data_IF_711072856665
#
_entry.id   IF_711072856665
#
_cell.length_a   1.000
_cell.length_b   1.000
_cell.length_c   1.000
_cell.angle_alpha   90.00
_cell.angle_beta   90.00
_cell.angle_gamma   90.00
#
_symmetry.space_group_name_H-M   'P 1'
#
loop_
_entity.id
_entity.type
_entity.pdbx_description
1 polymer ?
#
# COMPACT_ATOMS: atom_id res chain seq x y z
N UNK A 1 -37.59 31.42 44.18
CA UNK A 1 -37.80 29.97 44.24
C UNK A 1 -37.16 29.20 42.40
N UNK A 2 -35.86 29.25 42.77
CA UNK A 2 -35.40 29.13 41.26
C UNK A 2 -35.69 27.28 41.62
N UNK A 3 -36.09 26.81 40.30
CA UNK A 3 -36.35 25.54 40.15
C UNK A 3 -35.34 25.03 39.22
N UNK A 4 -34.46 23.77 39.99
CA UNK A 4 -33.46 23.05 39.20
C UNK A 4 -34.10 22.03 37.97
N UNK A 5 -33.33 22.01 37.07
CA UNK A 5 -33.64 20.99 36.09
C UNK A 5 -32.92 19.55 36.63
N UNK A 6 -33.78 18.66 36.71
CA UNK A 6 -33.50 17.08 36.73
C UNK A 6 -32.52 16.90 35.41
N UNK A 7 -31.58 16.57 36.24
CA UNK A 7 -30.49 15.40 34.80
C UNK A 7 -30.81 14.34 34.56
N UNK A 8 -31.46 14.48 33.35
CA UNK A 8 -32.32 12.86 32.81
C UNK A 8 -31.34 12.22 32.22
N UNK A 9 -30.81 11.01 32.92
CA UNK A 9 -29.91 9.71 32.34
C UNK A 9 -30.83 9.24 30.55
N UNK A 10 -29.92 9.41 29.70
CA UNK A 10 -29.94 8.82 28.57
C UNK A 10 -30.84 7.14 28.66
N UNK A 11 -32.09 7.01 27.90
CA UNK A 11 -32.68 5.76 28.24
C UNK A 11 -31.82 4.75 27.26
N UNK A 12 -32.22 3.15 27.62
CA UNK A 12 -30.96 2.79 26.86
C UNK A 12 -31.34 2.40 25.15
N UNK A 13 -32.44 2.91 24.62
CA UNK A 13 -32.24 3.39 22.95
C UNK A 13 -31.38 3.63 22.61
N UNK A 14 -31.10 5.25 23.37
CA UNK A 14 -30.02 5.71 22.73
C UNK A 14 -28.48 5.58 23.02
N UNK A 15 -28.14 4.32 23.63
CA UNK A 15 -26.99 3.93 24.44
C UNK A 15 -27.27 2.85 23.21
N UNK A 16 -27.78 2.10 22.70
CA UNK A 16 -27.93 0.93 21.12
C UNK A 16 -27.75 1.45 19.86
N UNK A 17 -28.26 3.49 20.01
CA UNK A 17 -28.15 3.85 18.49
C UNK A 17 -26.90 4.28 18.61
N UNK A 18 -26.33 4.97 19.60
CA UNK A 18 -24.98 5.10 19.69
C UNK A 18 -23.53 4.40 19.61
N UNK A 19 -23.89 3.00 19.90
CA UNK A 19 -23.03 1.74 19.73
C UNK A 19 -23.11 1.44 18.21
N UNK A 20 -24.01 0.94 17.34
CA UNK A 20 -24.89 0.93 16.29
C UNK A 20 -24.26 1.70 15.48
N UNK A 21 -24.18 3.08 15.40
CA UNK A 21 -23.24 4.58 14.97
C UNK A 21 -21.92 4.10 14.53
N UNK A 22 -21.27 4.19 16.11
CA UNK A 22 -20.21 3.69 15.90
C UNK A 22 -19.47 2.88 15.51
N UNK A 23 -20.11 1.42 15.35
CA UNK A 23 -20.10 0.06 14.71
C UNK A 23 -20.37 0.26 12.96
N UNK A 24 -21.15 1.53 12.90
CA UNK A 24 -21.47 1.75 11.26
C UNK A 24 -20.03 2.46 11.06
N UNK A 25 -19.92 3.39 11.55
CA UNK A 25 -18.56 4.55 11.14
C UNK A 25 -17.47 3.65 11.17
N UNK A 26 -17.06 2.81 12.30
CA UNK A 26 -15.89 2.42 11.86
C UNK A 26 -16.07 0.70 10.45
N UNK A 27 -17.29 0.46 10.58
CA UNK A 27 -17.78 -0.38 8.79
C UNK A 27 -17.41 -0.06 8.01
N UNK A 28 -18.04 1.30 7.69
CA UNK A 28 -17.67 2.57 6.58
C UNK A 28 -16.07 3.28 6.68
N UNK A 29 -15.22 3.06 7.69
CA UNK A 29 -14.44 3.10 7.74
C UNK A 29 -13.11 1.97 6.99
N UNK A 30 -13.67 0.83 7.57
CA UNK A 30 -12.84 -0.26 6.67
C UNK A 30 -13.11 -0.42 5.42
N UNK A 31 -14.84 -0.35 5.44
CA UNK A 31 -15.53 -0.40 3.56
C UNK A 31 -14.35 0.74 3.01
N UNK A 32 -14.90 1.78 2.95
CA UNK A 32 -14.60 3.00 2.52
C UNK A 32 -13.37 3.26 2.16
N UNK A 33 -12.37 2.61 2.52
CA UNK A 33 -10.77 2.54 3.08
C UNK A 33 -10.41 1.89 1.63
N UNK A 34 -11.50 0.90 0.70
CA UNK A 34 -11.40 0.18 0.05
C UNK A 34 -12.07 0.82 -1.22
N UNK A 35 -13.05 0.95 -1.46
CA UNK A 35 -13.80 1.55 -2.35
C UNK A 35 -13.88 2.38 -2.73
N UNK A 36 -13.55 3.21 -4.06
CA UNK A 36 -13.60 4.41 -4.77
C UNK A 36 -13.73 5.54 -3.70
N UNK A 37 -12.85 6.62 -4.15
CA UNK A 37 -12.04 7.59 -3.61
C UNK A 37 -13.13 8.66 -3.45
N UNK A 38 -14.68 8.48 -2.66
CA UNK A 38 -15.94 9.74 -2.81
C UNK A 38 -15.82 10.06 -1.36
N UNK A 39 -14.67 10.17 -0.79
CA UNK A 39 -13.97 10.91 0.86
C UNK A 39 -14.54 12.74 0.59
N UNK A 40 -14.39 12.68 -0.90
CA UNK A 40 -15.12 14.70 -0.60
C UNK A 40 -16.56 14.27 -0.96
N UNK A 41 -16.87 13.55 -1.40
CA UNK A 41 -18.69 13.36 -1.44
C UNK A 41 -19.54 13.35 0.17
N UNK A 42 -18.80 12.34 1.05
CA UNK A 42 -19.15 11.74 1.93
C UNK A 42 -18.51 13.18 2.64
N UNK A 43 -17.60 14.08 2.69
CA UNK A 43 -16.99 15.15 3.60
C UNK A 43 -18.87 16.58 3.20
N UNK A 44 -18.66 16.54 1.49
CA UNK A 44 -19.60 17.12 1.18
C UNK A 44 -21.23 16.93 1.71
N UNK A 45 -21.09 15.92 1.95
CA UNK A 45 -22.64 15.05 2.33
C UNK A 45 -22.81 15.37 4.21
N UNK A 46 -21.67 15.74 5.00
CA UNK A 46 -21.42 16.06 6.14
C UNK A 46 -21.56 17.57 6.42
N UNK A 47 -20.73 18.20 5.60
CA UNK A 47 -20.72 19.60 5.34
C UNK A 47 -22.30 20.26 5.12
N UNK A 48 -23.13 19.12 4.46
CA UNK A 48 -24.60 20.03 4.37
C UNK A 48 -25.23 19.16 5.81
N UNK A 49 -25.02 18.25 6.09
CA UNK A 49 -25.80 17.81 7.50
C UNK A 49 -25.58 18.15 8.30
N UNK A 50 -24.75 18.72 8.82
CA UNK A 50 -24.25 19.44 9.57
C UNK A 50 -24.73 20.97 9.72
N UNK A 51 -25.59 21.58 8.68
CA UNK A 51 -26.16 22.59 8.66
C UNK A 51 -26.16 23.98 8.26
N UNK A 52 -24.73 23.97 8.01
CA UNK A 52 -23.54 24.72 7.35
C UNK A 52 -23.98 25.16 5.96
N UNK A 53 -25.71 25.35 5.97
CA UNK A 53 -26.47 26.15 4.59
C UNK A 53 -25.42 27.82 3.90
N UNK A 54 -24.45 27.22 2.87
CA UNK A 54 -24.10 28.31 1.62
C UNK A 54 -24.26 26.95 0.67
N UNK A 55 -25.16 28.04 -0.15
CA UNK A 55 -25.72 27.66 -1.97
C UNK A 55 -24.40 27.35 -2.84
N UNK A 56 -24.50 26.05 -3.10
CA UNK A 56 -23.29 25.57 -4.16
C UNK A 56 -23.76 25.20 -5.90
N UNK A 57 -25.08 25.85 -5.94
CA UNK A 57 -25.49 25.04 -7.06
C UNK A 57 -25.49 26.45 -8.20
N UNK A 58 -24.54 27.81 -8.09
CA UNK A 58 -24.58 28.87 -9.29
C UNK A 58 -23.23 28.77 -9.24
N UNK A 59 -22.34 28.28 -8.82
CA UNK A 59 -20.62 28.59 -9.01
C UNK A 59 -20.04 28.79 -10.74
N UNK A 60 -20.70 28.12 -11.60
CA UNK A 60 -20.49 28.23 -12.16
C UNK A 60 -21.18 28.91 -13.79
N UNK A 61 -22.10 29.38 -13.04
CA UNK A 61 -22.97 30.71 -13.77
C UNK A 61 -22.34 32.51 -13.56
N UNK A 62 -22.46 32.01 -12.01
CA UNK A 62 -21.82 33.50 -11.43
C UNK A 62 -20.70 33.91 -11.79
N UNK A 63 -19.86 33.42 -12.53
CA UNK A 63 -18.41 33.88 -13.45
C UNK A 63 -18.64 34.56 -14.18
N UNK A 64 -19.30 34.23 -15.40
CA UNK A 64 -19.51 34.64 -16.60
C UNK A 64 -20.62 35.86 -16.21
N UNK A 65 -21.46 36.17 -15.32
CA UNK A 65 -22.30 37.39 -15.37
C UNK A 65 -21.70 38.11 -14.56
N UNK A 66 -20.74 38.01 -13.62
CA UNK A 66 -19.68 39.22 -12.66
C UNK A 66 -18.89 39.44 -13.42
N UNK A 67 -18.52 39.66 -14.65
CA UNK A 67 -17.49 40.38 -15.76
C UNK A 67 -17.95 41.52 -16.51
N UNK A 68 -20.04 41.19 -16.23
CA UNK A 68 -20.85 42.18 -16.65
C UNK A 68 -20.35 43.75 -16.10
N UNK A 69 -20.73 43.22 -14.92
CA UNK A 69 -21.30 44.70 -13.50
C UNK A 69 -20.31 43.76 -12.16
N UNK A 70 -19.26 45.36 -12.12
CA UNK A 70 -18.24 44.95 -11.24
C UNK A 70 -17.87 44.93 -9.86
N UNK A 71 -18.87 43.87 -9.36
CA UNK A 71 -18.39 43.43 -8.15
C UNK A 71 -17.34 42.65 -7.53
N UNK A 72 -16.19 43.34 -6.93
CA UNK A 72 -14.93 43.18 -6.12
C UNK A 72 -15.53 42.53 -5.14
N UNK A 73 -15.12 40.91 -5.19
CA UNK A 73 -14.45 39.99 -3.68
C UNK A 73 -12.89 40.53 -4.21
N UNK A 74 -13.09 40.73 -3.04
CA UNK A 74 -11.24 40.36 -2.24
C UNK A 74 -10.63 39.37 -2.42
N UNK A 75 -10.49 38.78 -3.37
CA UNK A 75 -8.85 37.73 -3.21
C UNK A 75 -8.27 38.28 -3.45
N UNK A 76 -6.87 38.08 -3.33
CA UNK A 76 -5.69 39.35 -3.88
C UNK A 76 -5.74 38.36 -5.56
N UNK A 77 -5.60 39.42 -6.15
CA UNK A 77 -5.70 38.95 -7.90
C UNK A 77 -5.01 37.82 -7.96
N UNK A 78 -5.11 37.04 -8.55
CA UNK A 78 -3.94 35.84 -8.78
C UNK A 78 -3.30 36.36 -9.99
N UNK A 79 -2.18 36.52 -10.31
CA UNK A 79 -1.84 37.38 -11.51
C UNK A 79 -2.21 36.55 -12.73
N UNK A 80 -2.46 37.01 -14.15
CA UNK A 80 -2.66 37.09 -15.35
C UNK A 80 -1.65 35.59 -15.90
N UNK A 81 -0.31 35.62 -14.86
CA UNK A 81 0.48 34.68 -15.06
C UNK A 81 0.16 33.58 -14.28
N UNK A 82 -0.25 33.70 -12.99
CA UNK A 82 -1.05 32.40 -12.08
C UNK A 82 -2.25 31.77 -13.03
N UNK A 83 -2.88 32.32 -13.20
CA UNK A 83 -4.44 31.75 -13.88
C UNK A 83 -3.46 31.05 -15.56
N UNK A 84 -2.93 31.86 -16.29
CA UNK A 84 -2.40 31.05 -17.26
C UNK A 84 -1.61 29.65 -17.50
N UNK A 85 -0.35 30.11 -16.03
CA UNK A 85 -0.19 28.75 -15.62
C UNK A 85 -0.74 27.64 -15.24
N UNK A 86 -1.89 28.03 -14.40
CA UNK A 86 -2.87 26.60 -13.95
C UNK A 86 -3.43 26.38 -15.31
N UNK A 87 -3.91 27.18 -16.20
CA UNK A 87 -4.52 26.45 -17.37
C UNK A 87 -3.82 25.53 -18.19
N UNK A 88 -2.61 26.58 -18.32
CA UNK A 88 -1.75 25.23 -19.13
C UNK A 88 -1.08 24.32 -18.30
N UNK A 89 -0.72 24.07 -17.07
CA UNK A 89 -0.60 22.87 -16.60
C UNK A 89 -1.70 22.00 -15.89
N UNK A 90 -3.06 22.46 -15.99
CA UNK A 90 -3.94 21.39 -16.52
C UNK A 90 -4.07 20.54 -17.85
N UNK A 91 -4.30 21.75 -18.40
CA UNK A 91 -3.98 20.98 -20.15
C UNK A 91 -2.81 19.67 -20.61
N UNK A 92 -1.94 20.49 -19.92
CA UNK A 92 -0.40 19.62 -19.97
C UNK A 92 -0.94 17.77 -19.49
N UNK A 93 -1.08 18.11 -17.87
CA UNK A 93 -1.59 16.88 -17.38
C UNK A 93 -2.74 16.23 -18.00
N UNK A 94 -3.73 16.82 -18.58
CA UNK A 94 -4.75 16.12 -19.01
C UNK A 94 -4.13 15.34 -20.36
N UNK A 95 -3.19 15.86 -20.95
CA UNK A 95 -3.08 15.64 -22.37
C UNK A 95 -2.00 14.25 -22.05
N UNK A 96 -1.59 13.96 -20.80
CA UNK A 96 -0.37 12.63 -20.45
C UNK A 96 -1.37 11.70 -19.52
N UNK A 97 -2.56 11.97 -19.44
CA UNK A 97 -3.23 11.05 -18.39
C UNK A 97 -3.46 11.33 -16.61
N UNK A 98 -2.91 12.23 -16.27
CA UNK A 98 -2.03 13.22 -15.00
C UNK A 98 -3.33 13.85 -14.56
N UNK A 99 -4.34 13.95 -14.63
CA UNK A 99 -5.20 14.47 -14.37
C UNK A 99 -5.68 14.30 -12.70
N UNK A 100 -5.72 15.03 -11.82
CA UNK A 100 -5.95 14.54 -10.21
C UNK A 100 -4.74 13.78 -9.65
N UNK A 101 -3.08 13.93 -10.53
CA UNK A 101 -1.89 13.33 -9.74
C UNK A 101 -1.80 13.36 -8.05
N UNK A 102 -1.99 14.58 -7.75
CA UNK A 102 -1.96 15.26 -6.37
C UNK A 102 -2.41 14.53 -5.53
N UNK A 103 -3.81 13.88 -5.66
CA UNK A 103 -4.67 13.19 -5.11
C UNK A 103 -4.28 11.77 -4.79
N UNK A 104 -3.74 11.45 -6.07
CA UNK A 104 -3.37 9.82 -6.72
C UNK A 104 -1.65 9.60 -5.63
N UNK A 105 -1.36 10.27 -5.66
CA UNK A 105 0.32 10.36 -4.98
C UNK A 105 0.05 10.45 -2.96
N UNK A 106 -1.00 11.50 -2.88
CA UNK A 106 -1.42 11.40 -1.56
C UNK A 106 -2.15 10.28 -0.79
N UNK A 107 -2.45 9.83 -1.57
CA UNK A 107 -3.40 8.77 -1.38
C UNK A 107 -1.97 7.41 -1.16
N UNK A 108 -1.49 7.59 -2.43
CA UNK A 108 -0.94 5.92 -2.78
C UNK A 108 0.42 6.40 -1.52
N UNK A 109 1.17 7.40 -0.87
CA UNK A 109 1.84 7.65 -0.25
C UNK A 109 1.47 7.80 1.28
N UNK A 110 -0.11 7.92 2.07
CA UNK A 110 -0.48 7.98 3.50
C UNK A 110 -1.19 6.42 3.19
N UNK A 111 -1.25 5.47 2.34
CA UNK A 111 -1.55 4.13 2.31
C UNK A 111 -0.36 3.57 3.04
N UNK A 112 0.75 3.62 1.68
CA UNK A 112 1.78 2.77 1.83
C UNK A 112 2.38 2.75 3.34
N UNK A 113 2.84 3.98 3.95
CA UNK A 113 3.16 4.61 5.06
C UNK A 113 2.68 4.36 6.35
N UNK A 114 1.44 4.23 6.03
CA UNK A 114 -0.29 3.80 7.39
C UNK A 114 0.23 2.42 7.34
N UNK A 115 0.31 1.27 5.84
CA UNK A 115 0.41 -0.24 6.29
C UNK A 115 2.07 0.09 6.57
N UNK A 116 3.04 0.39 6.29
CA UNK A 116 4.07 0.42 6.89
C UNK A 116 4.58 0.43 8.23
N UNK A 117 3.66 1.49 8.95
CA UNK A 117 3.89 1.80 10.37
C UNK A 117 2.97 0.78 11.39
N UNK A 118 1.68 1.02 11.02
CA UNK A 118 0.79 0.02 11.31
C UNK A 118 1.02 -1.32 11.26
N UNK A 119 1.21 -1.93 10.47
CA UNK A 119 1.77 -3.33 10.17
C UNK A 119 2.85 -3.40 10.60
N UNK A 120 3.92 -3.28 10.31
CA UNK A 120 5.83 -2.89 10.47
C UNK A 120 5.92 -2.91 11.94
N UNK A 121 5.21 -1.55 12.77
CA UNK A 121 5.34 -0.97 13.79
C UNK A 121 4.66 -1.85 14.84
N UNK A 122 3.60 -2.40 14.20
CA UNK A 122 2.43 -2.94 15.58
C UNK A 122 3.18 -4.21 15.77
N UNK A 123 3.63 -5.33 14.27
CA UNK A 123 4.50 -6.10 14.62
C UNK A 123 5.96 -5.85 16.02
N UNK A 124 6.62 -5.14 15.40
CA UNK A 124 7.59 -4.68 16.05
C UNK A 124 7.43 -4.30 17.58
N UNK A 125 6.32 -3.19 17.98
CA UNK A 125 5.98 -3.10 19.13
C UNK A 125 5.78 -4.28 19.84
N UNK A 126 4.80 -5.20 19.19
CA UNK A 126 4.44 -6.51 19.72
C UNK A 126 5.39 -7.30 20.60
N UNK A 127 5.96 -7.74 19.49
CA UNK A 127 7.53 -9.30 19.31
C UNK A 127 9.16 -8.26 20.25
N UNK A 128 9.09 -7.32 19.22
CA UNK A 128 10.58 -7.10 20.06
C UNK A 128 10.90 -5.84 21.22
N UNK A 129 8.84 -5.34 21.63
CA UNK A 129 9.18 -4.52 22.91
C UNK A 129 8.61 -5.54 23.96
N UNK A 130 7.21 -5.99 23.65
CA UNK A 130 6.14 -6.34 24.60
C UNK A 130 6.70 -7.81 24.90
N UNK A 131 6.93 -8.92 23.73
CA UNK A 131 7.43 -10.33 23.85
C UNK A 131 9.21 -10.12 23.77
N UNK A 132 10.06 -9.21 24.41
CA UNK A 132 10.86 -9.09 24.29
C UNK A 132 11.84 -10.38 25.16
N UNK A 133 11.61 -10.94 26.10
CA UNK A 133 12.43 -11.77 26.87
C UNK A 133 11.47 -13.06 26.91
N UNK A 134 10.67 -13.30 25.57
CA UNK A 134 10.11 -15.00 25.21
C UNK A 134 10.57 -14.61 23.91
N UNK A 135 11.94 -14.27 23.82
CA UNK A 135 12.30 -14.39 21.88
C UNK A 135 12.47 -15.78 21.36
N UNK A 136 12.95 -16.34 22.13
CA UNK A 136 13.03 -17.94 21.87
C UNK A 136 11.87 -18.82 21.41
N UNK A 137 10.58 -17.88 21.69
CA UNK A 137 9.05 -18.47 21.30
C UNK A 137 8.88 -18.53 19.86
N UNK A 138 9.71 -17.02 19.52
CA UNK A 138 8.53 -16.02 18.33
C UNK A 138 9.69 -16.04 17.31
N UNK A 139 10.96 -15.61 17.69
CA UNK A 139 12.19 -15.07 16.79
C UNK A 139 12.86 -16.28 16.09
N UNK A 140 13.36 -16.21 15.07
CA UNK A 140 13.57 -16.88 13.83
C UNK A 140 14.97 -16.99 14.54
N UNK A 141 16.50 -16.43 14.71
CA UNK A 141 17.28 -15.90 15.35
C UNK A 141 17.32 -15.39 16.80
N UNK A 142 16.71 -16.09 17.90
CA UNK A 142 16.56 -15.17 19.57
C UNK A 142 17.60 -14.84 19.65
N UNK A 143 18.65 -15.37 19.69
CA UNK A 143 19.87 -14.79 20.32
C UNK A 143 20.50 -13.32 19.42
N UNK A 144 20.21 -12.88 18.33
CA UNK A 144 20.46 -11.76 17.44
C UNK A 144 19.39 -10.79 17.07
N UNK A 145 19.72 -9.70 18.00
CA UNK A 145 18.61 -9.00 18.16
C UNK A 145 19.25 -7.27 16.92
N UNK A 146 18.63 -6.69 15.85
CA UNK A 146 19.68 -5.77 15.91
C UNK A 146 19.61 -4.44 16.41
N UNK A 147 20.96 -3.79 16.06
CA UNK A 147 21.89 -2.77 17.32
C UNK A 147 20.55 -1.61 16.83
N UNK A 148 19.79 -0.46 17.92
CA UNK A 148 19.78 0.24 17.80
C UNK A 148 19.51 1.13 16.45
N UNK A 149 20.90 1.84 16.08
CA UNK A 149 21.65 2.40 14.98
C UNK A 149 21.63 1.43 13.48
N UNK A 150 21.22 0.22 13.50
CA UNK A 150 21.09 -0.41 12.59
C UNK A 150 19.84 -0.59 12.02
N UNK A 151 18.97 -0.61 13.31
CA UNK A 151 17.13 -0.66 12.88
C UNK A 151 16.80 0.81 12.42
N UNK A 152 17.31 2.18 12.98
CA UNK A 152 17.32 3.48 12.51
C UNK A 152 17.97 3.76 11.14
N UNK A 153 18.96 2.88 10.67
CA UNK A 153 19.13 2.53 9.09
C UNK A 153 18.52 2.12 8.64
N UNK A 154 17.85 1.05 8.87
CA UNK A 154 16.66 0.06 8.20
C UNK A 154 15.78 0.94 8.06
N UNK A 155 14.75 1.15 9.00
CA UNK A 155 13.91 2.37 8.88
C UNK A 155 13.74 3.26 7.91
N UNK A 156 14.92 4.47 8.05
CA UNK A 156 15.16 5.44 6.91
C UNK A 156 15.52 5.22 5.74
N UNK A 157 16.19 3.25 5.33
CA UNK A 157 16.76 3.37 4.30
C UNK A 157 15.11 2.96 3.44
N UNK A 158 14.51 1.93 4.32
CA UNK A 158 13.12 1.34 3.68
C UNK A 158 11.69 2.39 3.59
N UNK A 159 11.85 3.80 4.48
CA UNK A 159 10.97 4.71 4.32
C UNK A 159 11.37 5.72 3.33
N UNK A 160 12.81 5.92 2.84
CA UNK A 160 13.12 6.75 1.70
C UNK A 160 12.62 5.82 0.57
N UNK A 161 13.01 4.50 0.49
CA UNK A 161 12.85 3.80 -0.46
C UNK A 161 10.95 3.53 -0.78
N UNK A 162 10.26 3.43 -0.18
CA UNK A 162 8.70 3.34 -0.21
C UNK A 162 8.53 4.48 -0.06
N UNK A 163 8.17 5.78 0.01
CA UNK A 163 8.45 7.13 -0.56
C UNK A 163 8.29 7.10 -2.54
N UNK A 164 9.44 6.52 -2.96
CA UNK A 164 10.06 6.56 -4.14
C UNK A 164 8.68 5.40 -4.51
N UNK A 165 8.80 4.48 -3.96
CA UNK A 165 7.68 3.38 -4.59
C UNK A 165 6.02 3.80 -4.77
N UNK A 166 5.77 4.54 -3.40
CA UNK A 166 4.51 5.28 -3.47
C UNK A 166 4.67 6.35 -4.64
N UNK A 167 5.60 7.29 -5.17
CA UNK A 167 5.64 7.79 -6.38
C UNK A 167 5.46 7.48 -7.45
N UNK A 168 5.98 6.53 -7.49
CA UNK A 168 5.41 5.42 -8.56
C UNK A 168 4.29 5.09 -8.98
N UNK A 169 3.87 4.18 -8.04
CA UNK A 169 2.37 3.73 -7.35
C UNK A 169 1.38 4.97 -7.83
N UNK A 170 1.54 5.51 -7.31
CA UNK A 170 0.68 7.28 -7.43
C UNK A 170 0.52 7.49 -8.97
N UNK A 171 1.72 7.77 -9.62
CA UNK A 171 1.62 8.25 -10.51
C UNK A 171 1.31 7.16 -12.24
N UNK A 172 1.16 5.81 -12.05
CA UNK A 172 0.63 4.84 -12.61
C UNK A 172 -0.83 4.69 -12.22
N UNK A 173 -1.96 4.54 -10.74
CA UNK A 173 -2.34 4.82 -10.62
C UNK A 173 -3.24 6.00 -10.91
N UNK A 174 -2.63 7.39 -11.27
CA UNK A 174 -3.63 8.46 -11.88
C UNK A 174 -3.61 8.14 -13.19
N UNK A 175 -2.14 7.51 -13.87
CA UNK A 175 -2.69 7.43 -15.51
C UNK A 175 -3.86 6.48 -15.94
N UNK A 176 -3.83 5.04 -15.05
CA UNK A 176 -4.53 4.25 -15.30
C UNK A 176 -5.80 4.78 -15.01
N UNK A 177 -6.18 5.65 -13.61
CA UNK A 177 -7.77 5.60 -13.63
C UNK A 177 -8.55 7.17 -14.47
N UNK A 178 -7.77 7.97 -15.02
CA UNK A 178 -7.72 8.77 -16.37
C UNK A 178 -7.86 7.71 -17.79
N UNK A 179 -7.85 6.45 -17.95
CA UNK A 179 -7.70 5.48 -18.92
C UNK A 179 -6.33 5.69 -19.83
N UNK A 180 -5.75 5.77 -19.18
CA UNK A 180 -4.20 5.93 -19.97
C UNK A 180 -4.09 4.26 -20.14
N UNK A 181 -3.84 4.52 -21.86
CA UNK A 181 -3.36 2.53 -22.19
C UNK A 181 -2.92 1.38 -21.36
N UNK A 182 -3.69 1.42 -20.73
CA UNK A 182 -3.58 -0.54 -19.82
C UNK A 182 -4.84 -1.42 -20.54
N UNK A 183 -4.25 -2.48 -19.38
CA UNK A 183 -5.77 -3.46 -19.96
C UNK A 183 -6.27 -3.92 -18.30
N UNK A 184 -6.39 -2.65 -17.99
CA UNK A 184 -7.39 -2.90 -16.73
C UNK A 184 -9.06 -2.21 -17.18
N UNK A 185 -9.56 -3.24 -16.10
CA UNK A 185 -11.42 -3.40 -16.70
C UNK A 185 -11.72 -2.73 -15.64
N UNK A 186 -12.61 -2.87 -15.70
CA UNK A 186 -13.30 -2.09 -14.29
C UNK A 186 -14.72 -3.18 -13.82
N UNK A 187 -15.48 -3.69 -14.79
CA UNK A 187 -17.21 -4.52 -14.85
C UNK A 187 -16.49 -6.14 -14.66
N UNK A 188 -17.01 -6.55 -14.08
CA UNK A 188 -16.64 -8.05 -13.87
C UNK A 188 -17.06 -8.16 -15.54
N UNK A 189 -18.52 -7.99 -16.02
CA UNK A 189 -19.16 -8.49 -17.26
C UNK A 189 -18.85 -8.00 -18.43
N UNK A 190 -17.26 -7.58 -18.58
CA UNK A 190 -16.47 -7.21 -19.86
C UNK A 190 -15.74 -8.51 -19.96
N UNK A 191 -15.48 -9.38 -19.09
CA UNK A 191 -14.70 -10.50 -19.14
C UNK A 191 -14.99 -11.57 -18.99
N UNK A 192 -16.42 -11.91 -18.22
CA UNK A 192 -17.01 -13.07 -17.22
C UNK A 192 -16.13 -12.93 -15.93
N UNK A 193 -17.01 -13.78 -15.15
CA UNK A 193 -16.30 -14.43 -13.65
C UNK A 193 -15.86 -15.27 -13.86
N UNK A 194 -15.62 -16.48 -14.98
CA UNK A 194 -14.63 -17.69 -15.16
C UNK A 194 -13.36 -16.66 -15.39
N UNK A 195 -13.24 -15.52 -16.25
CA UNK A 195 -11.97 -14.99 -16.17
C UNK A 195 -11.39 -14.34 -15.02
N UNK A 196 -12.45 -13.58 -14.40
CA UNK A 196 -12.35 -12.71 -13.25
C UNK A 196 -11.32 -13.65 -12.16
N UNK A 197 -11.76 -14.76 -12.03
CA UNK A 197 -11.30 -16.08 -11.20
C UNK A 197 -10.08 -16.70 -11.51
N UNK A 198 -9.73 -16.80 -12.94
CA UNK A 198 -8.33 -17.07 -13.41
C UNK A 198 -7.65 -16.43 -13.66
N UNK A 199 -7.52 -15.27 -13.78
CA UNK A 199 -7.00 -14.15 -13.79
C UNK A 199 -6.34 -13.68 -13.13
N UNK A 200 -6.73 -13.87 -11.62
CA UNK A 200 -6.16 -13.52 -10.23
C UNK A 200 -4.45 -14.54 -10.18
N UNK A 201 -5.16 -16.12 -10.16
CA UNK A 201 -4.02 -16.71 -9.91
C UNK A 201 -2.60 -16.76 -10.79
N UNK A 202 -3.25 -16.43 -12.35
CA UNK A 202 -2.21 -16.25 -13.68
C UNK A 202 -1.03 -15.05 -13.07
N UNK A 203 -2.19 -13.59 -12.93
CA UNK A 203 -1.64 -12.39 -12.72
C UNK A 203 -0.69 -12.87 -11.58
N UNK A 204 -1.09 -13.13 -10.70
CA UNK A 204 0.04 -13.22 -9.31
C UNK A 204 0.93 -14.45 -9.31
N UNK A 205 0.92 -15.75 -10.32
CA UNK A 205 2.27 -16.36 -10.82
C UNK A 205 2.88 -15.75 -11.67
N UNK A 206 2.40 -14.81 -12.30
CA UNK A 206 3.19 -14.21 -13.45
C UNK A 206 4.15 -13.27 -12.81
N UNK A 207 3.94 -12.39 -11.57
CA UNK A 207 4.42 -11.45 -10.73
C UNK A 207 5.47 -12.42 -9.81
N UNK A 208 5.13 -13.02 -9.32
CA UNK A 208 5.86 -14.05 -8.27
C UNK A 208 7.41 -14.57 -9.25
N UNK A 209 7.12 -15.59 -10.10
CA UNK A 209 8.11 -16.16 -11.15
C UNK A 209 8.97 -14.94 -11.41
N UNK A 210 8.79 -14.24 -11.82
CA UNK A 210 9.30 -13.07 -12.33
C UNK A 210 9.86 -12.23 -11.53
N UNK A 211 9.64 -12.32 -10.32
CA UNK A 211 10.14 -11.67 -8.86
C UNK A 211 11.47 -12.80 -8.29
N UNK A 212 11.26 -13.81 -8.69
CA UNK A 212 12.12 -15.04 -8.36
C UNK A 212 13.17 -15.26 -9.04
N UNK A 213 13.27 -15.01 -10.34
CA UNK A 213 14.22 -14.81 -11.74
C UNK A 213 14.93 -13.25 -11.04
N UNK A 214 14.20 -12.34 -10.81
CA UNK A 214 14.45 -11.11 -11.10
C UNK A 214 16.04 -10.95 -9.51
N UNK A 215 15.16 -11.71 -8.04
CA UNK A 215 15.61 -11.97 -6.96
C UNK A 215 16.88 -12.75 -7.23
N UNK A 216 16.96 -13.49 -7.99
CA UNK A 216 18.14 -14.54 -8.06
C UNK A 216 19.16 -14.18 -8.90
N UNK A 217 18.83 -12.85 -10.31
CA UNK A 217 19.65 -12.22 -10.74
C UNK A 217 20.42 -11.06 -9.85
N UNK A 218 19.35 -10.64 -8.73
CA UNK A 218 20.27 -9.64 -8.02
C UNK A 218 21.20 -10.26 -6.93
N UNK A 219 21.58 -11.30 -6.82
CA UNK A 219 22.57 -12.17 -6.48
C UNK A 219 23.72 -12.65 -7.51
N UNK A 220 23.63 -12.10 -8.67
CA UNK A 220 24.78 -12.39 -9.34
C UNK A 220 26.00 -11.76 -8.78
N UNK A 221 27.42 -11.81 -9.15
CA UNK A 221 28.64 -11.13 -7.98
C UNK A 221 28.54 -9.79 -7.97
N UNK A 222 28.08 -9.40 -9.64
CA UNK A 222 28.61 -7.62 -9.80
C UNK A 222 26.76 -6.85 -9.56
N UNK A 223 25.85 -7.60 -9.56
CA UNK A 223 25.05 -6.95 -9.03
C UNK A 223 24.01 -7.29 -7.70
N UNK A 224 24.83 -7.81 -6.69
CA UNK A 224 25.25 -8.02 -5.37
C UNK A 224 25.72 -6.95 -4.48
N UNK A 225 27.06 -7.17 -4.89
CA UNK A 225 28.20 -6.11 -4.69
C UNK A 225 27.18 -4.97 -4.82
N UNK A 226 26.88 -4.33 -6.00
CA UNK A 226 26.35 -2.74 -5.78
C UNK A 226 25.38 -2.27 -5.69
N UNK A 227 23.98 -3.39 -5.44
CA UNK A 227 22.53 -3.22 -5.64
C UNK A 227 22.31 -4.03 -4.26
N UNK A 228 21.90 -5.40 -4.36
CA UNK A 228 21.42 -5.95 -3.52
C UNK A 228 21.91 -6.44 -2.40
N UNK A 229 23.20 -6.03 -2.41
CA UNK A 229 24.00 -6.15 -0.79
C UNK A 229 23.33 -5.15 0.59
N UNK A 230 22.66 -3.67 -0.41
CA UNK A 230 22.03 -2.98 0.59
C UNK A 230 20.97 -3.61 1.13
N UNK A 231 19.98 -4.37 0.61
CA UNK A 231 18.94 -5.07 0.96
C UNK A 231 19.71 -6.19 2.39
N UNK A 232 20.67 -7.25 1.70
CA UNK A 232 21.30 -7.98 2.39
C UNK A 232 21.82 -7.85 3.71
N UNK A 233 22.07 -6.46 3.63
CA UNK A 233 22.61 -5.41 5.07
C UNK A 233 22.53 -5.49 6.44
N UNK A 234 21.04 -6.24 6.23
CA UNK A 234 19.82 -6.40 7.62
C UNK A 234 20.11 -8.16 8.15
N UNK A 235 20.85 -8.53 8.34
CA UNK A 235 20.97 -10.11 8.25
C UNK A 235 19.75 -10.37 9.66
N UNK A 236 19.55 -9.67 10.10
CA UNK A 236 18.38 -9.68 10.89
C UNK A 236 17.53 -8.92 10.60
N UNK A 237 16.50 -9.45 9.35
CA UNK A 237 15.66 -8.22 9.51
C UNK A 237 14.51 -7.92 10.46
N UNK A 238 14.05 -6.91 10.43
CA UNK A 238 12.43 -6.15 10.91
C UNK A 238 11.44 -6.55 9.48
N UNK A 239 10.39 -5.91 10.19
CA UNK A 239 9.28 -6.19 8.60
C UNK A 239 9.78 -4.41 8.44
N UNK A 240 10.59 -3.38 8.43
CA UNK A 240 10.98 -2.46 7.92
C UNK A 240 12.01 -2.92 6.66
N UNK A 241 12.82 -3.71 6.54
CA UNK A 241 13.79 -4.13 5.71
C UNK A 241 12.99 -4.53 4.46
N UNK A 242 11.82 -4.80 4.52
CA UNK A 242 10.67 -4.89 2.73
C UNK A 242 10.94 -4.03 2.05
N UNK A 243 11.27 -2.77 2.67
CA UNK A 243 11.07 -1.94 1.51
C UNK A 243 12.80 -1.41 1.93
N UNK A 244 13.87 -1.77 2.28
CA UNK A 244 15.05 -0.90 2.55
C UNK A 244 16.14 -1.48 1.22
N UNK A 245 15.57 -1.14 -0.18
CA UNK A 245 16.39 -1.79 -0.96
C UNK A 245 17.17 -0.50 -1.64
N UNK A 246 17.85 -1.05 -2.62
CA UNK A 246 18.41 0.17 -3.69
C UNK A 246 17.67 0.70 -4.95
N UNK A 247 17.67 2.05 -5.15
CA UNK A 247 17.01 2.71 -6.49
C UNK A 247 16.54 1.57 -7.42
N UNK A 248 17.70 0.76 -8.01
CA UNK A 248 17.75 0.28 -9.15
C UNK A 248 16.75 -1.00 -8.47
N UNK A 249 16.89 -1.70 -7.72
CA UNK A 249 16.50 -3.18 -6.87
C UNK A 249 14.38 -2.60 -7.13
N UNK A 250 14.69 -1.28 -6.68
CA UNK A 250 13.14 -0.92 -6.31
C UNK A 250 12.63 -0.91 -8.16
N UNK A 251 13.01 -0.15 -8.61
CA UNK A 251 12.67 0.27 -10.23
C UNK A 251 12.50 -1.33 -10.86
N UNK A 252 13.10 -2.17 -10.69
CA UNK A 252 12.88 -3.45 -11.19
C UNK A 252 11.90 -4.13 -10.53
N UNK A 253 11.72 -3.97 -9.61
CA UNK A 253 10.47 -4.56 -8.47
C UNK A 253 8.94 -4.09 -9.27
N UNK A 254 9.15 -2.64 -9.03
CA UNK A 254 7.83 -2.10 -8.96
C UNK A 254 7.78 -2.07 -10.53
N UNK A 255 8.38 -2.30 -12.01
CA UNK A 255 8.01 -2.93 -12.98
C UNK A 255 7.46 -4.27 -13.36
N UNK A 256 8.19 -4.94 -12.51
CA UNK A 256 7.67 -6.80 -12.28
C UNK A 256 6.03 -6.57 -11.61
N UNK A 257 6.14 -5.61 -10.70
CA UNK A 257 4.81 -6.26 -9.72
C UNK A 257 3.33 -5.13 -10.45
N UNK A 258 3.85 -4.37 -11.28
CA UNK A 258 3.20 -3.11 -12.20
C UNK A 258 2.87 -4.22 -13.84
N UNK A 259 3.98 -5.05 -14.01
CA UNK A 259 3.35 -5.30 -15.18
C UNK A 259 2.52 -6.28 -15.97
N UNK A 260 1.63 -6.83 -15.20
CA UNK A 260 0.49 -7.46 -15.45
C UNK A 260 -0.55 -7.06 -15.93
N UNK A 261 -0.85 -5.75 -15.47
CA UNK A 261 -2.03 -4.81 -15.49
C UNK A 261 -2.13 -3.80 -17.18
N UNK A 262 -0.73 -4.24 -17.91
CA UNK A 262 -0.29 -3.95 -19.28
C UNK A 262 -0.07 -5.10 -19.82
N UNK A 263 -0.45 -6.60 -19.56
CA UNK A 263 0.08 -7.76 -20.05
C UNK A 263 -1.38 -8.76 -20.61
N UNK A 264 -2.20 -8.37 -19.56
CA UNK A 264 -3.13 -9.27 -19.06
C UNK A 264 -4.41 -8.12 -18.98
N UNK A 265 -5.87 -8.09 -19.13
CA UNK A 265 -7.00 -8.19 -18.89
C UNK A 265 -6.95 -8.53 -17.31
N UNK A 266 -7.33 -7.13 -16.78
CA UNK A 266 -7.42 -7.58 -15.30
C UNK A 266 -8.43 -6.88 -14.87
N UNK A 267 -9.34 -7.14 -13.75
CA UNK A 267 -9.98 -6.50 -13.15
C UNK A 267 -9.52 -5.71 -11.74
N UNK A 268 -9.24 -4.54 -11.52
CA UNK A 268 -8.79 -3.17 -11.39
C UNK A 268 -8.47 -4.08 -9.65
N UNK A 269 -9.95 -4.52 -8.99
CA UNK A 269 -10.08 -5.18 -7.90
C UNK A 269 -9.16 -6.36 -7.71
N UNK A 270 -8.63 -7.13 -8.30
CA UNK A 270 -7.74 -8.04 -8.63
C UNK A 270 -6.27 -7.89 -8.33
N UNK A 271 -6.41 -6.90 -9.72
CA UNK A 271 -4.74 -6.21 -9.14
C UNK A 271 -4.16 -5.47 -8.12
N UNK A 272 -5.62 -4.75 -7.43
CA UNK A 272 -4.83 -3.94 -6.27
C UNK A 272 -4.70 -5.17 -5.04
N UNK A 273 -5.78 -6.41 -5.41
CA UNK A 273 -5.68 -7.71 -3.76
C UNK A 273 -4.37 -8.17 -4.03
N UNK A 274 -3.92 -8.26 -5.84
CA UNK A 274 -2.54 -9.12 -5.56
C UNK A 274 -1.10 -8.10 -4.78
N UNK A 275 -1.50 -7.06 -5.32
CA UNK A 275 -0.45 -5.78 -4.82
C UNK A 275 -0.09 -5.77 -2.94
N UNK A 276 -1.64 -5.44 -2.83
CA UNK A 276 -1.86 -5.83 -1.15
C UNK A 276 -1.55 -7.02 -0.41
N UNK A 277 -1.49 -8.30 -1.00
CA UNK A 277 -1.34 -9.61 -0.85
C UNK A 277 0.55 -9.43 -0.56
N UNK A 278 0.91 -9.22 -1.96
CA UNK A 278 2.77 -9.47 -2.04
C UNK A 278 2.86 -8.55 -0.88
N UNK A 279 2.46 -7.26 -0.49
CA UNK A 279 2.74 -6.20 0.32
C UNK A 279 3.29 -6.84 1.42
N UNK A 280 1.99 -6.82 2.39
CA UNK A 280 1.78 -8.06 3.49
C UNK A 280 2.46 -8.77 3.83
N UNK A 281 2.41 -9.93 2.75
CA UNK A 281 3.14 -11.20 3.07
C UNK A 281 4.83 -10.63 3.40
N UNK A 282 5.68 -9.57 2.43
CA UNK A 282 6.58 -9.15 2.41
C UNK A 282 6.90 -8.50 3.77
N UNK A 283 6.23 -8.11 4.30
CA UNK A 283 6.29 -7.53 5.72
C UNK A 283 6.25 -8.60 6.53
N UNK A 284 5.54 -9.75 7.14
CA UNK A 284 5.80 -10.59 7.83
C UNK A 284 6.92 -11.51 7.03
N UNK A 285 7.23 -11.53 6.14
CA UNK A 285 8.49 -12.53 5.31
C UNK A 285 9.69 -11.87 6.24
N UNK A 286 10.11 -10.72 6.37
CA UNK A 286 11.29 -9.41 6.61
C UNK A 286 11.26 -9.26 8.27
N UNK A 287 9.82 -9.54 9.18
CA UNK A 287 9.56 -9.44 10.47
C UNK A 287 10.76 -10.06 11.30
N UNK A 288 11.34 -11.20 11.00
CA UNK A 288 12.29 -11.84 11.67
C UNK A 288 11.30 -12.90 12.40
N UNK A 289 10.40 -12.81 12.58
CA UNK A 289 8.90 -13.52 13.91
C UNK A 289 8.85 -15.20 12.37
N UNK A 290 8.51 -15.68 13.36
CA UNK A 290 8.58 -17.14 13.14
C UNK A 290 6.96 -17.62 12.41
N UNK A 291 6.29 -16.52 11.65
CA UNK A 291 5.29 -16.94 11.14
C UNK A 291 5.26 -18.13 10.41
N UNK A 292 3.81 -18.95 10.47
CA UNK A 292 3.68 -20.30 10.17
C UNK A 292 2.99 -20.05 8.55
N UNK A 293 3.73 -20.78 7.65
CA UNK A 293 2.05 -20.67 6.38
C UNK A 293 0.91 -21.07 6.85
N UNK A 294 -0.37 -20.29 6.41
CA UNK A 294 -1.71 -20.66 6.54
C UNK A 294 -2.04 -21.73 6.00
N UNK A 295 -2.53 -22.58 6.38
CA UNK A 295 -3.45 -23.45 5.45
C UNK A 295 -4.18 -23.50 3.80
N UNK A 296 -4.36 -22.09 4.13
CA UNK A 296 -5.50 -21.81 2.83
C UNK A 296 -4.38 -20.92 1.58
N UNK A 297 -3.51 -20.62 2.05
CA UNK A 297 -1.95 -20.68 1.31
C UNK A 297 -0.90 -21.45 0.86
N UNK A 298 -0.97 -22.81 0.95
CA UNK A 298 -0.75 -23.71 0.73
C UNK A 298 1.22 -23.01 -0.50
N UNK A 299 1.07 -22.17 -1.07
CA UNK A 299 2.16 -21.23 -2.17
C UNK A 299 2.86 -20.96 -1.02
N UNK A 300 2.49 -19.85 -0.06
CA UNK A 300 3.32 -19.23 0.91
C UNK A 300 3.91 -20.24 1.73
N UNK A 301 5.38 -19.50 2.11
CA UNK A 301 6.61 -20.28 2.70
C UNK A 301 6.22 -20.00 4.11
N UNK A 302 6.46 -20.78 5.10
CA UNK A 302 7.17 -19.61 6.28
C UNK A 302 7.97 -18.54 6.32
N UNK A 303 7.56 -17.98 7.31
CA UNK A 303 8.45 -16.34 7.44
C UNK A 303 10.37 -16.77 7.31
N UNK A 304 10.37 -18.56 7.70
CA UNK A 304 11.98 -18.69 8.36
C UNK A 304 12.17 -19.09 6.66
N UNK A 305 11.79 -18.92 5.92
CA UNK A 305 12.26 -19.36 4.56
C UNK A 305 13.29 -18.24 3.76
N UNK A 306 12.64 -16.90 3.85
CA UNK A 306 13.42 -16.03 3.43
C UNK A 306 14.08 -15.10 4.90
N UNK A 307 14.08 -15.53 5.91
CA UNK A 307 15.62 -14.91 6.91
C UNK A 307 16.14 -15.91 6.81
N UNK A 308 16.38 -17.18 6.11
CA UNK A 308 17.28 -18.10 6.00
C UNK A 308 17.75 -17.76 4.86
N UNK A 309 17.20 -16.85 3.99
CA UNK A 309 17.58 -16.41 2.62
C UNK A 309 18.53 -15.04 2.93
N UNK A 310 18.22 -14.48 3.95
CA UNK A 310 19.33 -13.36 4.06
C UNK A 310 20.18 -14.08 4.64
N UNK A 311 20.45 -15.05 5.58
CA UNK A 311 21.44 -15.61 5.86
C UNK A 311 21.80 -16.62 4.96
N UNK A 312 21.49 -17.00 3.56
CA UNK A 312 22.56 -17.67 3.27
C UNK A 312 22.18 -17.73 1.95
N UNK A 313 22.28 -16.49 1.18
CA UNK A 313 22.42 -15.88 -0.07
C UNK A 313 22.34 -16.22 -1.24
N UNK A 314 22.82 -18.10 -1.26
CA UNK A 314 22.61 -18.36 -2.39
C UNK A 314 21.43 -19.45 -2.35
N UNK A 315 20.51 -19.60 -1.62
CA UNK A 315 19.47 -20.05 -1.68
C UNK A 315 17.91 -19.53 -1.34
N UNK A 316 17.06 -19.90 -1.64
CA UNK A 316 15.15 -19.84 -1.29
C UNK A 316 15.47 -18.22 -1.88
N UNK A 317 15.06 -18.04 -3.28
CA UNK A 317 15.03 -16.79 -3.86
C UNK A 317 13.52 -16.39 -4.35
N UNK A 318 12.90 -17.32 -3.96
CA UNK A 318 11.15 -17.37 -3.94
C UNK A 318 10.71 -16.42 -2.96
N UNK A 319 9.63 -15.36 -2.91
CA UNK A 319 9.22 -14.62 -1.80
C UNK A 319 7.64 -15.14 -1.26
N UNK A 320 6.83 -15.23 -2.55
CA UNK A 320 5.60 -15.68 -2.30
C UNK A 320 5.32 -17.71 -2.34
N UNK A 321 5.83 -17.89 -3.54
CA UNK A 321 5.84 -19.13 -4.21
C UNK A 321 6.99 -19.90 -3.91
N UNK A 322 7.71 -20.34 -2.56
CA UNK A 322 8.21 -21.08 -2.08
C UNK A 322 9.02 -22.60 -3.72
N UNK A 323 7.80 -22.90 -4.41
CA UNK A 323 7.81 -23.93 -5.28
C UNK A 323 8.95 -23.79 -6.47
N UNK A 324 9.37 -22.55 -6.18
CA UNK A 324 9.82 -22.04 -7.21
C UNK A 324 11.89 -22.48 -7.06
N UNK A 325 11.28 -22.54 -6.21
CA UNK A 325 13.23 -23.23 -5.38
C UNK A 325 13.25 -24.61 -5.42
N UNK A 326 12.22 -24.90 -5.45
CA UNK A 326 11.80 -26.96 -5.46
C UNK A 326 12.86 -27.35 -6.94
N UNK A 327 11.42 -26.24 -8.01
CA UNK A 327 12.07 -26.70 -9.45
C UNK A 327 12.95 -26.35 -9.45
N UNK A 328 13.62 -25.37 -9.48
CA UNK A 328 15.10 -24.92 -9.65
C UNK A 328 16.18 -25.42 -8.68
N UNK A 329 16.04 -26.14 -8.01
CA UNK A 329 17.25 -26.46 -6.73
C UNK A 329 17.87 -25.39 -6.14
N UNK A 330 17.30 -24.70 -5.65
CA UNK A 330 17.90 -23.07 -4.98
C UNK A 330 17.04 -23.81 -3.45
N UNK A 331 16.31 -24.61 -2.88
CA UNK A 331 15.87 -24.68 -1.56
C UNK A 331 17.13 -25.05 -1.01
N UNK A 332 16.94 -24.05 0.50
CA UNK A 332 18.16 -24.17 1.59
C UNK A 332 17.49 -25.45 2.29
N UNK A 333 18.18 -26.73 1.91
CA UNK A 333 18.17 -28.27 2.46
C UNK A 333 18.52 -27.97 4.12
N UNK A 334 18.00 -27.06 4.91
CA UNK A 334 18.08 -27.46 6.24
C UNK A 334 17.56 -29.04 6.79
N UNK A 335 18.55 -29.78 7.67
CA UNK A 335 18.23 -30.84 7.99
C UNK A 335 17.39 -30.63 9.41
N UNK A 336 17.51 -29.93 9.87
CA UNK A 336 16.52 -29.31 10.98
C UNK A 336 14.56 -29.22 10.33
N UNK A 337 14.62 -29.16 8.97
CA UNK A 337 12.78 -28.48 8.79
C UNK A 337 12.32 -29.57 8.21
N UNK A 338 13.39 -31.06 7.98
CA UNK A 338 12.68 -32.30 7.46
C UNK A 338 12.07 -32.55 8.85
N UNK A 339 10.70 -32.04 9.20
CA UNK A 339 9.78 -33.05 9.95
C UNK A 339 8.67 -33.02 9.76
#
# INVERSE_FOLDING_TARGET
MESIPSCVLPSSKSLQSSLTSICTSIGVFFLGATVKGEWLHILIHLYKAIGINQSEDNATDYNYYALEQGAFIDHPPRTPLDISLGMQLSSHLNAYYMRGLHTHLMFSITLSFASYFIIGGGLYWYYYIHLRDRASEWKIQPDKFPSTKTQIKEIVQGSSSLLLCSIISGILSCYTANEGPSRIYYNISDYGWIWYAVSCPLAFTWQDYLTYWMHRLMHVPWLYKRVHKVHHAYKQPTAFSVTAFHPVELICLQAILWSPMFIFPLHWSVFVGILMYVYYHGLLDHSGINFKAQWWQPWQPDCIFHDDHHHHTHYNFGVNIGTWDKIYGTQFKNKAYAK
#
